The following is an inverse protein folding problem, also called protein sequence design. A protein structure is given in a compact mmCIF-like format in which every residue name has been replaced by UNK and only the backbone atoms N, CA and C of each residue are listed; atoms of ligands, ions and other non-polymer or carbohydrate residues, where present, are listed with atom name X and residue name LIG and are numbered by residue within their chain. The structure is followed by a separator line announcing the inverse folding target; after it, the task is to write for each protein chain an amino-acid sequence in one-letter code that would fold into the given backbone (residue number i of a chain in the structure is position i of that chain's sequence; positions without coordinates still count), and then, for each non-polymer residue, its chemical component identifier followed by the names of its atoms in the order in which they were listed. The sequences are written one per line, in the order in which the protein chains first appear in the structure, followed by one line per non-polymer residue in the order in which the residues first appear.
data_IF_645882454013
#
_entry.id   IF_645882454013
#
_cell.length_a   1.000
_cell.length_b   1.000
_cell.length_c   1.000
_cell.angle_alpha   90.00
_cell.angle_beta   90.00
_cell.angle_gamma   90.00
#
_symmetry.space_group_name_H-M   'P 1'
#
loop_
_entity.id
_entity.type
_entity.pdbx_description
1 polymer ?
#
# COMPACT_ATOMS: atom_id res chain seq x y z
N UNK A 1 9.15 4.55 17.89
CA UNK A 1 8.22 4.36 16.86
C UNK A 1 7.94 3.27 16.59
N UNK A 2 6.53 2.42 16.48
CA UNK A 2 7.03 1.15 16.08
C UNK A 2 5.85 0.98 14.52
N UNK A 3 5.78 0.33 14.22
CA UNK A 3 5.09 -0.36 13.12
C UNK A 3 3.34 -0.64 13.44
N UNK A 4 2.52 -0.28 12.63
CA UNK A 4 1.29 -0.94 12.79
C UNK A 4 0.74 -1.91 11.02
N UNK A 5 0.50 -2.65 11.69
CA UNK A 5 0.13 -3.66 9.90
C UNK A 5 -1.15 -3.77 9.97
N UNK A 6 -1.89 -2.61 9.30
CA UNK A 6 -3.37 -3.10 8.37
C UNK A 6 -3.70 -4.43 8.17
N UNK A 7 -3.01 -4.93 6.88
CA UNK A 7 -3.29 -6.11 5.76
C UNK A 7 -1.63 -6.84 5.52
N UNK A 8 -1.49 -7.83 5.28
CA UNK A 8 -0.30 -8.70 4.77
C UNK A 8 -1.23 -9.77 3.92
N UNK A 9 -0.89 -11.02 4.74
CA UNK A 9 -1.11 -11.94 3.47
C UNK A 9 -2.59 -12.14 3.88
N UNK A 10 -3.25 -12.19 2.22
CA UNK A 10 -4.30 -11.94 1.42
C UNK A 10 -5.13 -13.17 0.72
N UNK A 11 -5.96 -14.06 1.39
CA UNK A 11 -6.61 -14.92 0.84
C UNK A 11 -7.23 -14.42 -0.98
N UNK A 12 -6.69 -15.11 -2.02
CA UNK A 12 -7.53 -15.03 -3.32
C UNK A 12 -9.64 -14.92 -3.00
N UNK A 13 -9.90 -15.28 -2.17
CA UNK A 13 -11.45 -15.93 -1.61
C UNK A 13 -11.42 -14.17 -1.41
N UNK A 14 -10.75 -13.20 -0.84
CA UNK A 14 -11.08 -12.12 0.18
C UNK A 14 -10.84 -10.80 -0.88
N UNK A 15 -9.50 -11.10 -1.87
CA UNK A 15 -9.05 -10.58 -2.89
C UNK A 15 -10.30 -10.29 -4.00
N UNK A 16 -11.02 -11.40 -3.96
CA UNK A 16 -12.51 -11.95 -4.99
C UNK A 16 -13.10 -10.67 -4.50
N UNK A 17 -13.48 -10.92 -3.58
CA UNK A 17 -14.92 -9.85 -2.92
C UNK A 17 -14.42 -8.53 -2.88
N UNK A 18 -13.05 -8.14 -2.29
CA UNK A 18 -12.16 -6.87 -2.87
C UNK A 18 -12.60 -6.38 -4.07
N UNK A 19 -11.84 -7.05 -5.01
CA UNK A 19 -12.51 -6.85 -6.69
C UNK A 19 -13.71 -6.49 -7.10
N UNK A 20 -14.67 -7.58 -6.43
CA UNK A 20 -16.07 -7.61 -6.71
C UNK A 20 -16.58 -5.91 -6.46
N UNK A 21 -16.06 -5.17 -5.32
CA UNK A 21 -16.55 -3.89 -5.15
C UNK A 21 -16.26 -3.22 -6.31
N UNK A 22 -14.98 -2.93 -6.75
CA UNK A 22 -14.47 -2.17 -7.60
C UNK A 22 -14.36 -2.48 -9.28
N UNK A 23 -14.48 -3.56 -9.74
CA UNK A 23 -14.74 -4.24 -10.85
C UNK A 23 -16.00 -3.02 -11.57
N UNK A 24 -15.58 -2.57 -12.85
CA UNK A 24 -16.32 -1.67 -13.37
C UNK A 24 -16.81 -0.22 -12.79
N UNK A 25 -15.65 0.48 -12.03
CA UNK A 25 -15.60 1.93 -11.74
C UNK A 25 -14.40 2.22 -11.86
N UNK A 26 -14.00 3.72 -11.80
CA UNK A 26 -13.12 3.79 -12.10
C UNK A 26 -11.80 3.79 -11.02
N UNK A 27 -12.20 3.02 -9.80
CA UNK A 27 -11.35 2.54 -8.78
C UNK A 27 -10.88 1.36 -8.98
N UNK A 28 -11.00 0.44 -10.43
CA UNK A 28 -10.70 -1.23 -10.42
C UNK A 28 -8.95 -1.03 -10.18
N UNK A 29 -8.56 0.58 -10.98
CA UNK A 29 -6.58 0.50 -10.97
C UNK A 29 -6.33 0.43 -9.64
N UNK A 30 -6.93 0.62 -8.40
CA UNK A 30 -6.38 0.01 -7.07
C UNK A 30 -6.33 -1.42 -6.47
N UNK A 31 -6.89 -2.68 -7.15
CA UNK A 31 -7.25 -3.40 -6.56
C UNK A 31 -7.10 -4.48 -7.73
N UNK A 32 -5.53 -5.14 -7.21
CA UNK A 32 -5.73 -6.28 -8.44
C UNK A 32 -6.66 -7.19 -8.33
N UNK A 33 -6.92 -7.75 -9.72
CA UNK A 33 -7.67 -8.33 -10.46
C UNK A 33 -7.35 -9.93 -10.19
N UNK A 34 -7.89 -10.87 -9.49
CA UNK A 34 -7.90 -11.68 -9.09
C UNK A 34 -7.62 -13.03 -10.40
N UNK A 35 -8.42 -12.80 -11.06
CA UNK A 35 -8.28 -13.72 -11.83
C UNK A 35 -7.04 -13.64 -13.35
N UNK A 36 -5.87 -12.41 -13.18
CA UNK A 36 -5.33 -11.84 -13.70
C UNK A 36 -3.63 -12.43 -12.81
N UNK A 37 -4.11 -13.42 -11.72
CA UNK A 37 -3.69 -13.89 -10.35
C UNK A 37 -2.94 -13.35 -9.28
N UNK A 38 -3.98 -11.86 -8.76
CA UNK A 38 -4.28 -11.03 -7.96
C UNK A 38 -3.10 -9.95 -7.39
N UNK A 39 -2.82 -9.60 -6.79
CA UNK A 39 -1.91 -9.24 -5.97
C UNK A 39 -0.70 -9.35 -5.15
N UNK A 40 0.40 -9.19 -4.36
CA UNK A 40 1.41 -9.25 -3.86
C UNK A 40 0.78 -9.68 -2.14
N UNK A 41 0.16 -9.55 -1.92
CA UNK A 41 -0.59 -10.30 -0.61
C UNK A 41 -1.31 -11.31 -0.76
N UNK A 42 -1.59 -11.98 -2.11
CA UNK A 42 -2.07 -12.88 -2.13
C UNK A 42 -0.83 -14.02 -2.61
N UNK A 43 0.04 -13.81 -2.68
CA UNK A 43 1.47 -14.33 -2.30
C UNK A 43 2.10 -14.52 -0.88
N UNK A 44 1.37 -13.54 0.33
CA UNK A 44 2.25 -13.45 1.56
C UNK A 44 3.44 -12.63 1.41
N UNK A 45 3.62 -11.70 -0.04
CA UNK A 45 4.84 -10.88 0.00
C UNK A 45 4.73 -9.79 -0.01
N UNK A 46 3.77 -9.16 0.71
CA UNK A 46 3.51 -7.42 1.04
C UNK A 46 2.69 -7.79 1.77
N UNK A 47 2.76 -5.80 2.21
CA UNK A 47 2.09 -5.34 3.62
C UNK A 47 1.79 -3.87 3.80
N UNK A 48 0.33 -3.49 3.81
CA UNK A 48 -0.08 -2.61 3.99
C UNK A 48 -0.11 -2.21 5.28
N UNK A 49 0.75 -0.56 5.48
CA UNK A 49 1.40 -0.36 7.09
C UNK A 49 1.49 1.08 7.34
N UNK A 50 1.51 1.35 8.72
CA UNK A 50 1.89 2.91 9.14
C UNK A 50 2.95 2.73 10.07
N UNK A 51 3.18 3.99 10.70
CA UNK A 51 4.65 4.13 12.32
C UNK A 51 3.36 4.94 12.86
N UNK A 52 3.56 4.28 14.05
CA UNK A 52 3.08 4.82 15.38
C UNK A 52 4.38 5.43 16.50
N UNK A 53 3.90 6.38 16.85
CA UNK A 53 4.68 7.53 17.87
C UNK A 53 4.59 6.19 19.01
N UNK A 54 5.56 7.11 20.24
CA UNK A 54 6.24 6.29 21.24
C UNK A 54 4.75 6.02 22.22
N UNK A 55 3.69 6.98 22.33
CA UNK A 55 2.59 6.74 22.74
C UNK A 55 1.27 5.76 21.84
N UNK A 56 1.51 4.69 20.59
CA UNK A 56 0.94 3.60 19.98
C UNK A 56 0.01 4.82 18.98
N UNK A 57 -0.01 6.14 18.80
CA UNK A 57 -0.52 6.86 17.87
C UNK A 57 -0.17 6.97 16.52
N UNK A 58 -1.15 6.48 15.42
CA UNK A 58 -0.67 6.81 14.27
C UNK A 58 -0.24 8.04 13.63
N UNK A 59 0.90 8.05 13.10
CA UNK A 59 1.57 9.26 12.49
C UNK A 59 0.21 9.76 11.30
N UNK A 60 -0.13 11.00 11.16
CA UNK A 60 -0.84 11.78 10.42
C UNK A 60 0.02 11.31 8.95
N UNK A 61 -0.78 10.94 7.58
CA UNK A 61 -0.21 10.21 6.51
C UNK A 61 -1.25 11.31 5.21
N UNK A 62 -2.06 12.19 5.54
CA UNK A 62 -2.44 13.36 4.64
C UNK A 62 -4.00 11.84 4.25
N UNK A 63 -3.73 10.71 4.17
CA UNK A 63 -5.18 9.84 4.14
C UNK A 63 -5.28 8.98 4.68
N UNK A 64 -6.39 8.10 4.76
CA UNK A 64 -6.15 7.07 5.79
C UNK A 64 -5.63 5.70 4.27
N UNK A 65 -5.20 4.66 5.44
CA UNK A 65 -4.99 3.79 4.41
C UNK A 65 -6.38 3.30 3.78
N UNK A 66 -6.36 2.41 2.26
CA UNK A 66 -7.36 2.45 1.61
C UNK A 66 -8.27 3.38 0.78
N UNK A 67 -7.42 4.91 1.08
CA UNK A 67 -8.05 6.13 -0.24
C UNK A 67 -8.00 5.54 -1.52
N UNK A 68 -8.60 5.37 -2.54
CA UNK A 68 -8.51 5.06 -3.78
C UNK A 68 -8.25 6.50 -4.65
N UNK A 69 -7.32 7.19 -4.07
CA UNK A 69 -7.39 8.39 -4.66
C UNK A 69 -6.22 8.79 -5.21
N UNK A 70 -5.70 9.69 -5.70
CA UNK A 70 -4.61 10.52 -6.31
C UNK A 70 -3.71 11.52 -5.18
N UNK A 71 -4.32 11.63 -3.78
CA UNK A 71 -3.81 12.21 -2.80
C UNK A 71 -3.14 10.98 -2.15
N UNK A 72 -3.44 9.65 -2.27
CA UNK A 72 -2.68 8.33 -1.79
C UNK A 72 -1.25 8.17 -2.91
N UNK A 73 -1.05 8.78 -4.17
CA UNK A 73 -0.28 8.18 -4.69
C UNK A 73 1.37 9.20 -4.49
N UNK A 74 2.86 8.55 -4.32
CA UNK A 74 3.52 9.15 -3.61
C UNK A 74 4.65 9.53 -4.97
N UNK A 75 4.10 10.13 -6.13
CA UNK A 75 4.62 10.51 -7.19
C UNK A 75 4.40 11.67 -7.27
N UNK A 76 3.55 12.27 -6.91
CA UNK A 76 3.27 13.73 -7.23
C UNK A 76 3.23 14.68 -5.13
N UNK A 77 3.63 14.00 -4.31
CA UNK A 77 3.32 14.29 -2.90
C UNK A 77 3.77 16.17 -2.72
N UNK A 78 5.32 16.84 -3.53
CA UNK A 78 5.55 17.84 -3.42
C UNK A 78 4.22 18.96 -3.80
N UNK A 79 3.51 18.15 -4.89
CA UNK A 79 2.54 19.13 -5.62
C UNK A 79 0.96 19.51 -4.79
N UNK A 80 0.63 17.78 -4.02
CA UNK A 80 -0.02 17.57 -3.06
C UNK A 80 -0.17 19.01 -1.77
N UNK A 81 1.25 19.00 -1.31
CA UNK A 81 1.73 20.12 -0.56
C UNK A 81 1.76 21.60 -1.15
N UNK A 82 2.16 21.88 -2.61
CA UNK A 82 1.35 22.63 -2.84
C UNK A 82 0.02 23.51 -3.24
N UNK A 83 -0.43 22.49 -3.00
CA UNK A 83 -2.03 22.45 -3.02
C UNK A 83 -3.34 22.18 -1.86
N UNK A 84 -1.79 22.11 -0.55
CA UNK A 84 -2.54 22.21 0.81
C UNK A 84 -3.48 21.16 0.77
N UNK A 85 -3.68 19.83 -0.13
CA UNK A 85 -3.86 18.32 0.14
C UNK A 85 -3.17 17.83 1.04
N UNK A 86 -1.63 17.62 1.12
CA UNK A 86 -1.12 17.16 1.72
C UNK A 86 -0.14 18.17 3.11
N UNK A 87 0.11 17.79 4.25
CA UNK A 87 0.99 19.02 5.09
C UNK A 87 2.30 18.34 4.46
N UNK A 88 3.26 19.43 4.68
CA UNK A 88 4.82 19.25 4.67
C UNK A 88 5.24 17.67 5.43
N UNK A 89 4.66 17.72 7.33
CA UNK A 89 5.06 16.96 7.96
C UNK A 89 4.37 15.57 7.63
N UNK A 90 3.28 15.81 6.84
CA UNK A 90 2.69 14.18 6.59
C UNK A 90 3.44 13.63 5.10
N UNK A 91 4.25 14.05 4.49
CA UNK A 91 4.68 14.41 3.29
C UNK A 91 6.49 13.47 4.15
N UNK A 92 6.72 14.22 5.03
CA UNK A 92 8.08 13.56 5.81
C UNK A 92 7.46 12.44 6.47
N UNK A 93 6.53 12.14 6.82
CA UNK A 93 6.21 10.95 7.88
C UNK A 93 5.98 10.05 6.38
N UNK A 94 5.62 10.20 5.68
CA UNK A 94 5.34 9.38 4.02
C UNK A 94 6.80 8.80 3.79
N UNK A 95 7.62 9.67 3.74
CA UNK A 95 9.44 9.84 3.20
C UNK A 95 9.95 8.92 4.11
N UNK A 96 9.57 8.98 5.85
CA UNK A 96 10.83 8.62 6.89
C UNK A 96 10.16 6.45 6.32
N UNK A 97 8.39 6.06 6.49
CA UNK A 97 7.79 5.21 6.51
C UNK A 97 8.96 4.82 4.71
N UNK A 98 9.02 5.10 3.68
CA UNK A 98 9.98 4.64 2.85
C UNK A 98 11.21 4.05 2.94
N UNK A 99 11.41 5.21 3.90
CA UNK A 99 13.40 4.85 4.14
C UNK A 99 13.38 3.55 4.84
N UNK A 100 12.27 3.33 5.83
CA UNK A 100 12.58 2.58 6.74
C UNK A 100 12.08 1.24 5.98
N UNK A 101 11.34 1.20 5.20
CA UNK A 101 11.16 -0.11 4.39
C UNK A 101 12.02 -0.77 3.11
N UNK A 102 12.39 0.53 2.67
CA UNK A 102 13.49 0.48 1.70
C UNK A 102 14.81 -0.22 1.83
N UNK A 103 15.12 -0.05 3.56
CA UNK A 103 16.34 -0.25 3.84
C UNK A 103 15.77 -1.89 4.61
N UNK A 104 15.08 -2.35 4.93
CA UNK A 104 14.55 -3.46 5.38
C UNK A 104 14.02 -4.32 3.73
N UNK A 105 14.55 -3.87 2.78
CA UNK A 105 14.44 -4.60 1.44
C UNK A 105 12.97 -4.70 1.22
N UNK A 106 11.61 -3.58 1.05
CA UNK A 106 10.86 -3.66 0.48
C UNK A 106 10.50 -2.46 -0.62
N UNK A 107 9.96 -2.39 -1.64
CA UNK A 107 9.81 -1.41 -2.49
C UNK A 107 8.19 -0.91 -2.38
N UNK A 108 8.26 0.13 -2.47
CA UNK A 108 6.70 0.85 -2.55
C UNK A 108 5.94 0.62 -3.34
N UNK A 109 4.64 0.89 -3.73
CA UNK A 109 3.84 0.89 -4.67
C UNK A 109 3.89 2.28 -4.80
N UNK A 110 3.53 2.63 -6.18
CA UNK A 110 3.13 4.06 -6.89
C UNK A 110 2.13 5.39 -6.18
N UNK A 111 1.12 4.12 -6.12
CA UNK A 111 -0.31 4.46 -6.24
C UNK A 111 -0.54 4.80 -4.64
N UNK A 112 0.03 4.15 -3.62
CA UNK A 112 -0.20 3.87 -2.55
C UNK A 112 0.79 4.16 -1.58
N UNK A 113 0.52 5.28 -0.72
CA UNK A 113 1.63 5.28 0.45
C UNK A 113 2.06 4.57 1.56
N UNK A 114 0.73 3.35 1.96
CA UNK A 114 1.26 2.17 2.93
C UNK A 114 1.68 1.07 2.13
N UNK A 115 1.67 0.86 0.53
CA UNK A 115 1.83 -0.31 0.22
C UNK A 115 3.02 -0.59 -0.26
N UNK A 116 3.42 -1.69 0.77
CA UNK A 116 4.90 -2.17 0.18
C UNK A 116 5.10 -3.78 -0.29
N UNK A 117 5.85 -4.17 -1.56
CA UNK A 117 6.39 -5.12 -1.88
C UNK A 117 7.85 -5.82 -1.49
N UNK A 118 7.71 -7.11 -1.31
CA UNK A 118 8.85 -7.69 -0.72
C UNK A 118 9.73 -7.86 -2.09
N UNK A 119 9.26 -8.16 -3.34
CA UNK A 119 9.58 -8.63 -4.35
C UNK A 119 8.66 -8.41 -6.07
N UNK A 120 9.32 -8.37 -6.64
CA UNK A 120 8.60 -8.33 -8.12
C UNK A 120 7.15 -9.62 -8.38
N UNK A 121 6.24 -8.56 -8.75
CA UNK A 121 5.30 -9.79 -9.32
C UNK A 121 5.23 -10.80 -10.00
N UNK A 122 6.18 -10.42 -11.01
CA UNK A 122 7.01 -11.74 -11.89
C UNK A 122 7.50 -12.83 -10.92
N UNK A 123 8.88 -12.21 -9.88
CA UNK A 123 9.20 -13.37 -8.94
C UNK A 123 8.58 -14.03 -8.45
N UNK A 124 7.09 -13.44 -7.71
CA UNK A 124 6.08 -14.03 -7.14
C UNK A 124 5.59 -14.83 -7.45
N UNK A 125 5.56 -15.09 -9.11
CA UNK A 125 4.56 -15.92 -9.78
C UNK A 125 5.34 -16.86 -9.85
N UNK A 126 6.75 -16.92 -10.28
CA UNK A 126 7.45 -17.83 -10.67
C UNK A 126 7.98 -18.53 -9.23
N UNK A 127 7.82 -18.11 -8.19
CA UNK A 127 8.46 -18.97 -7.00
C UNK A 127 7.51 -19.10 -6.03
N UNK A 128 6.31 -18.58 -5.72
CA UNK A 128 5.59 -18.97 -4.50
C UNK A 128 3.98 -19.19 -5.30
N UNK A 129 3.44 -20.15 -4.61
CA UNK A 129 1.88 -20.25 -4.41
C UNK A 129 0.93 -19.14 -4.08
N UNK A 130 0.07 -19.24 -4.68
CA UNK A 130 -1.21 -17.91 -4.21
C UNK A 130 -2.15 -18.47 -2.86
N UNK A 131 -2.16 -17.58 -2.02
CA UNK A 131 -3.14 -18.18 -1.13
C UNK A 131 -4.25 -18.49 -1.40
N UNK A 132 -4.94 -19.53 -1.24
CA UNK A 132 -6.13 -19.90 -1.72
C UNK A 132 -6.99 -18.82 -1.11
#
# INVERSE_FOLDING_TARGET
YSLIVYDAARPLSVQQKMWDVVKGTSKYIYVSNPSRGGGLHNYGLAVDISILDDKGTPLPMGTPVDHLGREAHITEEAVLVAQGKLTEQERENRLLLRQVMKEAGFHPLPSEWWHFNRVSRQTAKERYRVIP
#
